data_IF_096237763602
#
_entry.id   IF_096237763602
#
_cell.length_a   1.000
_cell.length_b   1.000
_cell.length_c   1.000
_cell.angle_alpha   90.00
_cell.angle_beta   90.00
_cell.angle_gamma   90.00
#
_symmetry.space_group_name_H-M   'P 1'
#
loop_
_entity.id
_entity.type
_entity.pdbx_description
1 polymer ?
#
# COMPACT_ATOMS: atom_id res chain seq x y z
N UNK A 1 -19.45 3.30 -10.79
CA UNK A 1 -18.27 3.13 -10.39
C UNK A 1 -17.73 1.47 -11.47
N UNK A 2 -16.23 1.82 -12.38
CA UNK A 2 -16.17 0.60 -12.47
C UNK A 2 -16.07 -0.20 -11.67
N UNK A 3 -16.28 -1.23 -11.05
CA UNK A 3 -16.08 -2.86 -10.26
C UNK A 3 -14.44 -3.09 -10.27
N UNK A 4 -14.20 -2.35 -8.92
CA UNK A 4 -12.64 -3.01 -8.88
C UNK A 4 -12.55 -4.18 -9.04
N UNK A 5 -13.23 -5.59 -8.99
CA UNK A 5 -12.77 -6.87 -9.29
C UNK A 5 -12.60 -6.59 -11.13
N UNK A 6 -12.75 -5.75 -11.73
CA UNK A 6 -12.13 -6.41 -12.81
C UNK A 6 -10.81 -5.18 -13.34
N UNK A 7 -10.51 -4.98 -12.32
CA UNK A 7 -9.30 -4.02 -12.41
C UNK A 7 -7.63 -5.08 -12.76
N UNK A 8 -6.77 -4.87 -13.23
CA UNK A 8 -5.55 -5.49 -12.93
C UNK A 8 -4.83 -5.02 -11.85
N UNK A 9 -3.47 -5.52 -11.32
CA UNK A 9 -2.90 -5.15 -10.26
C UNK A 9 -2.02 -4.21 -10.60
N UNK A 10 -1.98 -3.60 -12.15
CA UNK A 10 -1.20 -2.32 -12.49
C UNK A 10 -2.24 -1.02 -12.18
N UNK A 11 -3.62 -1.19 -13.18
CA UNK A 11 -5.03 -0.37 -12.79
C UNK A 11 -4.76 -0.03 -11.66
N UNK A 12 -5.20 -1.11 -10.40
CA UNK A 12 -5.27 -1.31 -8.94
C UNK A 12 -4.23 -0.46 -8.05
N UNK A 13 -2.85 -0.45 -8.71
CA UNK A 13 -1.86 0.46 -8.23
C UNK A 13 -2.03 1.82 -8.50
N UNK A 14 -2.31 2.00 -9.76
CA UNK A 14 -2.52 3.09 -10.55
C UNK A 14 -4.01 4.13 -9.64
N UNK A 15 -4.74 3.55 -9.47
CA UNK A 15 -6.00 3.60 -8.92
C UNK A 15 -5.68 3.99 -6.56
N UNK A 16 -4.55 3.14 -6.35
CA UNK A 16 -4.69 3.11 -5.29
C UNK A 16 -3.89 4.81 -4.70
N UNK A 17 -2.96 4.89 -5.98
CA UNK A 17 -1.78 5.93 -5.51
C UNK A 17 -2.77 7.37 -6.04
N UNK A 18 -3.52 7.05 -6.92
CA UNK A 18 -4.40 8.65 -7.16
C UNK A 18 -5.44 8.98 -6.63
N UNK A 19 -6.23 8.25 -6.06
CA UNK A 19 -7.42 8.39 -5.26
C UNK A 19 -7.46 8.74 -4.59
N UNK A 20 -8.42 10.11 -4.26
CA UNK A 20 -9.06 10.80 -3.20
C UNK A 20 -10.33 9.94 -2.25
N UNK A 21 -10.84 8.90 -2.90
CA UNK A 21 -12.50 8.12 -2.08
C UNK A 21 -12.00 7.78 -1.33
N UNK A 22 -12.47 7.46 -0.43
CA UNK A 22 -12.61 7.12 1.14
C UNK A 22 -12.52 5.97 1.02
N UNK A 23 -13.96 5.21 0.56
CA UNK A 23 -14.97 4.52 0.40
C UNK A 23 -13.69 3.19 -0.48
N UNK A 24 -13.37 3.95 -1.97
CA UNK A 24 -11.98 3.33 -2.57
C UNK A 24 -10.73 2.97 -1.93
N UNK A 25 -10.41 3.91 -1.15
CA UNK A 25 -9.27 3.34 -0.20
C UNK A 25 -9.72 2.34 0.80
N UNK A 26 -10.85 2.11 1.28
CA UNK A 26 -10.88 1.43 2.30
C UNK A 26 -10.97 -0.06 1.35
N UNK A 27 -11.58 -0.19 0.42
CA UNK A 27 -11.82 -1.44 -0.36
C UNK A 27 -10.44 -2.15 -0.86
N UNK A 28 -9.58 -0.86 -1.09
CA UNK A 28 -8.02 -1.39 -1.99
C UNK A 28 -7.54 -1.78 -0.65
N UNK A 29 -7.49 -1.39 0.56
CA UNK A 29 -6.82 -1.53 2.10
C UNK A 29 -6.86 -3.22 1.82
N UNK A 30 -8.14 -3.87 1.41
CA UNK A 30 -8.22 -5.10 1.70
C UNK A 30 -7.93 -6.14 0.14
N UNK A 31 -7.04 -5.09 -0.51
CA UNK A 31 -6.90 -6.05 -1.77
C UNK A 31 -6.00 -7.36 -1.74
N UNK A 32 -6.36 -8.48 -2.25
CA UNK A 32 -5.28 -9.48 -1.82
C UNK A 32 -3.21 -8.76 -2.88
N UNK A 33 -3.60 -8.50 -3.62
CA UNK A 33 -2.02 -7.79 -4.14
C UNK A 33 -1.30 -6.41 -3.25
N UNK A 34 -0.68 -7.46 -2.49
CA UNK A 34 0.80 -6.57 -1.36
C UNK A 34 1.06 -5.33 -2.20
N UNK A 35 1.48 -5.18 -3.21
CA UNK A 35 1.71 -3.81 -4.00
C UNK A 35 0.80 -2.99 -3.81
N UNK A 36 -0.80 -3.45 -4.18
CA UNK A 36 -1.74 -2.18 -3.94
C UNK A 36 -1.83 -1.71 -2.46
N UNK A 37 -1.88 -2.63 -1.13
CA UNK A 37 -2.07 -2.04 0.07
C UNK A 37 -1.31 -1.18 0.14
N UNK A 38 0.21 -1.85 -0.04
CA UNK A 38 1.02 -0.80 -0.08
C UNK A 38 0.96 0.43 -0.52
N UNK A 39 0.32 0.83 -1.72
CA UNK A 39 0.23 2.00 -2.62
C UNK A 39 -1.13 2.81 -1.20
N UNK A 40 -1.81 2.24 -0.70
CA UNK A 40 -2.78 2.49 0.13
C UNK A 40 -2.23 3.15 1.19
N UNK A 41 -1.36 2.35 1.73
CA UNK A 41 -0.75 2.95 3.00
C UNK A 41 0.14 4.02 2.54
N UNK A 42 0.86 4.51 1.67
CA UNK A 42 1.22 5.66 1.18
C UNK A 42 0.37 6.53 0.68
N UNK A 43 -0.68 6.70 0.58
CA UNK A 43 -1.40 6.98 0.00
C UNK A 43 -2.22 8.29 0.77
N UNK A 44 -1.76 9.67 0.50
CA UNK A 44 -1.52 10.97 1.89
C UNK A 44 -3.13 11.23 2.46
N UNK A 45 -3.97 10.66 1.37
CA UNK A 45 -5.53 10.65 1.96
C UNK A 45 -6.28 9.38 2.83
N UNK A 46 -5.43 8.36 3.07
CA UNK A 46 -5.76 7.13 3.49
C UNK A 46 -5.78 7.62 5.29
N UNK A 47 -7.35 7.56 5.79
CA UNK A 47 -7.97 8.08 7.14
C UNK A 47 -6.77 7.42 8.34
N UNK A 48 -7.13 8.29 9.37
CA UNK A 48 -6.94 6.71 10.70
C UNK A 48 -6.95 5.48 10.71
N UNK A 49 -8.55 5.32 10.50
CA UNK A 49 -9.00 4.02 10.32
C UNK A 49 -8.12 3.11 9.38
N UNK A 50 -7.95 3.43 8.17
CA UNK A 50 -6.67 2.53 6.76
C UNK A 50 -5.62 2.80 7.40
N UNK A 51 -4.80 3.76 7.82
CA UNK A 51 -3.34 3.78 8.25
C UNK A 51 -3.03 2.42 9.88
N UNK A 52 -4.41 2.51 10.82
CA UNK A 52 -4.10 1.49 11.61
C UNK A 52 -4.33 0.53 11.59
N UNK A 53 -5.06 -0.17 10.75
CA UNK A 53 -5.75 -1.54 9.67
C UNK A 53 -4.08 -2.16 9.21
N UNK A 54 -3.67 -0.85 8.20
CA UNK A 54 -2.27 -1.51 7.53
C UNK A 54 -0.84 -1.62 8.55
N UNK A 55 -1.09 -0.90 9.21
CA UNK A 55 0.17 -0.76 10.90
C UNK A 55 0.01 -2.68 11.17
N UNK A 56 -1.25 -3.01 10.91
CA UNK A 56 -0.84 -4.59 11.22
C UNK A 56 -0.88 -5.60 10.06
N UNK A 57 -0.54 -5.16 9.00
CA UNK A 57 -0.82 -5.74 7.60
C UNK A 57 0.78 -6.80 8.22
N UNK A 58 -0.08 -8.32 7.58
CA UNK A 58 0.57 -9.27 7.40
C UNK A 58 1.98 -9.14 6.60
N UNK A 59 2.19 -8.65 4.90
CA UNK A 59 3.27 -7.89 5.02
C UNK A 59 4.01 -7.01 5.80
N UNK A 60 5.22 -6.79 5.93
CA UNK A 60 6.29 -6.06 6.30
C UNK A 60 6.02 -4.95 5.64
N UNK A 61 6.36 -4.92 4.85
CA UNK A 61 6.69 -3.73 3.65
C UNK A 61 5.35 -2.71 3.50
N UNK A 62 4.09 -3.11 3.87
CA UNK A 62 2.97 -2.33 4.64
C UNK A 62 2.56 -1.98 5.28
N UNK A 63 2.99 -2.52 6.35
CA UNK A 63 3.19 -2.22 7.76
C UNK A 63 4.25 -1.02 7.88
N UNK A 64 5.43 -1.55 7.45
CA UNK A 64 6.21 -0.40 7.54
C UNK A 64 5.86 1.08 7.54
N UNK A 65 5.34 1.08 5.76
CA UNK A 65 4.86 2.85 5.69
C UNK A 65 3.51 3.28 6.03
N UNK A 66 2.56 2.20 6.89
CA UNK A 66 1.88 2.60 6.85
C UNK A 66 1.85 2.87 8.67
N UNK A 67 2.68 2.43 9.09
CA UNK A 67 3.46 3.08 10.69
C UNK A 67 3.68 4.24 10.99
N UNK A 68 4.22 4.53 9.42
CA UNK A 68 5.00 6.01 9.26
C UNK A 68 4.32 7.29 8.72
N UNK A 69 2.45 6.47 8.03
CA UNK A 69 1.66 7.53 7.80
C UNK A 69 1.42 8.81 8.62
N UNK A 70 0.90 9.62 8.24
CA UNK A 70 1.01 11.01 9.33
C UNK A 70 -0.37 10.53 10.03
N UNK A 71 -1.60 10.06 9.19
CA UNK A 71 -2.41 9.57 9.91
C UNK A 71 -2.56 8.06 10.88
N UNK A 72 -1.47 7.44 11.20
CA UNK A 72 -0.86 6.77 12.15
C UNK A 72 -1.40 7.23 13.45
N UNK A 73 -2.14 6.60 14.84
CA UNK A 73 -1.71 6.95 15.64
C UNK A 73 -1.38 5.79 16.56
N UNK A 74 -1.35 4.76 16.29
CA UNK A 74 -0.72 3.82 17.60
C UNK A 74 0.51 4.27 18.03
N UNK A 75 1.18 3.51 19.05
CA UNK A 75 2.18 3.29 19.09
C UNK A 75 2.95 2.26 18.39
N UNK A 76 2.89 1.32 17.71
CA UNK A 76 3.40 0.51 17.12
C UNK A 76 4.15 1.12 15.71
N UNK A 77 5.24 1.18 15.77
CA UNK A 77 6.32 1.18 14.73
C UNK A 77 6.80 -0.10 14.34
N UNK A 78 7.14 -0.34 12.83
CA UNK A 78 7.70 -1.09 11.92
C UNK A 78 9.57 -0.52 12.12
N UNK A 79 10.16 -1.14 12.66
CA UNK A 79 11.67 -1.26 12.25
C UNK A 79 12.39 -2.22 11.20
N UNK A 80 12.78 -1.71 10.15
CA UNK A 80 13.50 -2.53 9.22
C UNK A 80 14.34 -1.98 8.60
N UNK A 81 15.50 -2.71 7.98
CA UNK A 81 16.73 -2.05 7.37
C UNK A 81 16.88 -2.66 6.47
N UNK A 82 15.61 -4.09 6.07
CA UNK A 82 15.21 -5.00 5.12
C UNK A 82 15.18 -3.67 3.78
N UNK A 83 15.99 -3.86 2.63
CA UNK A 83 16.09 -3.12 1.47
C UNK A 83 14.38 -3.03 0.74
N UNK A 84 14.16 -4.25 0.86
CA UNK A 84 12.50 -4.74 0.27
C UNK A 84 11.52 -4.04 0.88
N UNK A 85 11.56 -4.04 2.07
CA UNK A 85 10.39 -3.14 3.13
C UNK A 85 10.61 -1.94 3.31
N UNK A 86 12.09 -1.47 2.95
CA UNK A 86 11.89 0.28 3.23
C UNK A 86 11.82 0.84 1.95
N UNK A 87 12.26 -0.04 0.83
CA UNK A 87 12.27 0.09 -0.74
C UNK A 87 11.65 1.34 -0.76
N UNK A 88 11.69 2.81 -1.55
CA UNK A 88 11.03 3.54 -1.67
C UNK A 88 10.81 3.85 -3.29
N UNK A 89 11.34 2.86 -4.34
CA UNK A 89 10.84 2.36 -5.68
C UNK A 89 9.88 2.27 -5.84
N UNK A 90 9.13 3.50 -7.01
CA UNK A 90 7.58 3.31 -6.89
C UNK A 90 7.12 1.95 -7.61
N UNK A 91 5.83 1.59 -6.98
CA UNK A 91 5.67 0.05 -7.11
C UNK A 91 5.22 -0.29 -8.89
N UNK A 92 4.68 1.17 -9.63
CA UNK A 92 4.44 0.69 -10.91
C UNK A 92 6.33 0.35 -11.89
N UNK A 93 7.23 0.47 -11.09
CA UNK A 93 8.85 0.73 -11.73
C UNK A 93 9.15 -0.75 -11.21
N UNK A 94 8.47 -1.53 -10.86
CA UNK A 94 9.11 -2.84 -9.64
C UNK A 94 10.19 -3.57 -10.58
N UNK A 95 9.18 -3.72 -11.67
CA UNK A 95 9.88 -4.95 -12.64
C UNK A 95 10.65 -4.07 -13.55
N UNK A 96 11.02 -2.92 -13.58
CA UNK A 96 12.17 -1.70 -14.53
C UNK A 96 13.08 -1.83 -13.91
N UNK A 97 13.03 -1.91 -12.38
CA UNK A 97 14.46 -1.54 -11.83
C UNK A 97 14.86 -2.82 -10.69
N UNK A 98 14.12 -3.61 -10.31
CA UNK A 98 14.34 -4.66 -9.48
C UNK A 98 13.82 -5.90 -10.06
N UNK A 99 15.16 -6.82 -10.74
CA UNK A 99 14.86 -8.17 -11.33
C UNK A 99 14.26 -9.10 -10.05
N UNK A 100 14.40 -8.94 -8.76
CA UNK A 100 13.45 -10.06 -8.09
C UNK A 100 12.61 -9.44 -7.19
N UNK A 101 11.51 -8.61 -8.24
CA UNK A 101 10.01 -8.30 -7.83
C UNK A 101 9.82 -8.56 -8.70
N UNK A 102 8.70 -9.67 -8.53
CA UNK A 102 7.69 -10.46 -9.37
C UNK A 102 6.10 -9.83 -8.94
N UNK A 103 5.41 -8.94 -9.67
CA UNK A 103 4.12 -8.95 -9.50
C UNK A 103 3.24 -9.81 -9.81
N UNK A 104 2.44 -10.45 -8.73
CA UNK A 104 1.75 -11.70 -8.57
C UNK A 104 0.72 -11.81 -9.66
#
# INVERSE_FOLDING_TARGET
MKSLHKLDEIELIKLAKTTTDENTLHSLADNAFITVRRCVAKNRHATTLIANKLAIDSACNVSYWATRHSNHTTKKKVDSNDPCVVCSIDELQYHNTCTSCDMA
#
